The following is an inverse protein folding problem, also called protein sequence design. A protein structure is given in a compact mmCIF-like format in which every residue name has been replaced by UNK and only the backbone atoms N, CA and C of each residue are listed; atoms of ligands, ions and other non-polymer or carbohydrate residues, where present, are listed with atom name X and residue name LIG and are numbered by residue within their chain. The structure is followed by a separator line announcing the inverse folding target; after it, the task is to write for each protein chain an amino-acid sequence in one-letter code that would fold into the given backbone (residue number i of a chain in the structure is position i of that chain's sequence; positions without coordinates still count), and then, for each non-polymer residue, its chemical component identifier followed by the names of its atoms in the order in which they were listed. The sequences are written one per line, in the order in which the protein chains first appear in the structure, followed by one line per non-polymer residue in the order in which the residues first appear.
data_IF_696868547794
#
_entry.id   IF_696868547794
#
_cell.length_a   1.000
_cell.length_b   1.000
_cell.length_c   1.000
_cell.angle_alpha   90.00
_cell.angle_beta   90.00
_cell.angle_gamma   90.00
#
_symmetry.space_group_name_H-M   'P 1'
#
loop_
_entity.id
_entity.type
_entity.pdbx_description
1 polymer ?
#
# COMPACT_ATOMS: atom_id res chain seq x y z
N UNK A 1 43.09 -15.91 -21.57
CA UNK A 1 41.45 -16.56 -21.06
C UNK A 1 40.89 -15.88 -20.01
N UNK A 2 39.48 -14.88 -20.06
CA UNK A 2 38.79 -15.17 -18.93
C UNK A 2 38.73 -16.08 -18.26
N UNK A 3 38.98 -16.25 -16.78
CA UNK A 3 38.84 -17.11 -15.96
C UNK A 3 36.96 -17.07 -15.65
N UNK A 4 36.90 -18.25 -15.30
CA UNK A 4 35.45 -17.90 -14.90
C UNK A 4 34.91 -16.99 -13.55
N UNK A 5 35.97 -17.21 -12.62
CA UNK A 5 35.97 -16.58 -11.19
C UNK A 5 35.57 -15.17 -11.27
N UNK A 6 36.41 -14.81 -12.60
CA UNK A 6 36.38 -12.93 -13.02
C UNK A 6 35.53 -12.55 -13.43
N UNK A 7 34.55 -13.15 -14.16
CA UNK A 7 33.28 -13.22 -14.31
C UNK A 7 32.41 -12.96 -13.43
N UNK A 8 32.31 -14.03 -12.27
CA UNK A 8 31.69 -14.16 -11.57
C UNK A 8 31.93 -13.00 -10.13
N UNK A 9 33.27 -12.75 -10.09
CA UNK A 9 33.53 -11.61 -9.27
C UNK A 9 33.23 -9.88 -9.46
N UNK A 10 33.82 -9.71 -11.11
CA UNK A 10 32.97 -8.82 -11.87
C UNK A 10 31.44 -8.49 -11.87
N UNK A 11 30.66 -9.65 -11.84
CA UNK A 11 29.41 -9.60 -11.97
C UNK A 11 28.88 -9.10 -10.44
N UNK A 12 28.72 -9.99 -9.72
CA UNK A 12 28.73 -9.60 -8.11
C UNK A 12 29.23 -8.00 -8.13
N UNK A 13 30.04 -7.05 -8.28
CA UNK A 13 30.92 -5.98 -7.79
C UNK A 13 29.58 -4.93 -8.41
N UNK A 14 29.68 -5.37 -10.06
CA UNK A 14 28.33 -4.46 -10.66
C UNK A 14 27.07 -4.52 -10.38
N UNK A 15 26.55 -5.69 -9.69
CA UNK A 15 25.32 -5.99 -8.81
C UNK A 15 25.20 -5.28 -8.06
N UNK A 16 26.02 -5.43 -6.73
CA UNK A 16 26.33 -4.93 -5.26
C UNK A 16 26.15 -3.08 -5.82
N UNK A 17 26.96 -2.40 -6.66
CA UNK A 17 26.89 -1.22 -6.71
C UNK A 17 24.97 -0.64 -7.74
N UNK A 18 24.76 -1.67 -8.43
CA UNK A 18 23.36 -1.48 -9.10
C UNK A 18 22.63 -1.44 -7.83
N UNK A 19 22.55 -2.12 -6.72
CA UNK A 19 21.74 -2.61 -5.47
C UNK A 19 21.88 -1.85 -4.76
N UNK A 20 22.76 -1.17 -4.56
CA UNK A 20 23.97 -0.34 -3.60
C UNK A 20 22.73 1.48 -3.98
N UNK A 21 22.78 1.62 -5.22
CA UNK A 21 22.26 2.73 -5.90
C UNK A 21 20.71 2.59 -5.77
N UNK A 22 19.89 1.19 -6.02
CA UNK A 22 18.60 1.13 -6.34
C UNK A 22 18.02 1.29 -4.56
N UNK A 23 18.75 1.18 -3.70
CA UNK A 23 18.64 1.07 -2.65
C UNK A 23 18.45 2.44 -1.64
N UNK A 24 19.47 3.34 -2.10
CA UNK A 24 19.38 4.63 -1.67
C UNK A 24 18.39 5.08 -2.66
N UNK A 25 17.70 5.10 -3.95
CA UNK A 25 17.00 5.51 -4.31
C UNK A 25 15.55 4.82 -3.77
N UNK A 26 15.44 4.09 -3.44
CA UNK A 26 14.04 3.12 -2.46
C UNK A 26 13.72 4.25 -1.46
N UNK A 27 14.95 4.01 -0.11
CA UNK A 27 15.39 5.19 0.74
C UNK A 27 14.69 6.31 0.68
N UNK A 28 15.04 7.14 -0.37
CA UNK A 28 14.51 8.37 -1.05
C UNK A 28 13.21 8.71 -1.15
N UNK A 29 12.55 7.36 -1.63
CA UNK A 29 11.28 7.42 -2.03
C UNK A 29 10.48 7.22 -0.87
N UNK A 30 10.73 6.45 -0.30
CA UNK A 30 10.08 6.07 1.26
C UNK A 30 10.39 7.56 2.21
N UNK A 31 11.03 8.55 1.92
CA UNK A 31 11.19 9.91 2.81
C UNK A 31 10.09 10.81 1.73
N UNK A 32 9.76 10.85 0.82
CA UNK A 32 9.75 11.96 -0.33
C UNK A 32 8.09 11.55 -0.77
N UNK A 33 7.55 9.96 -0.38
CA UNK A 33 6.56 9.75 -0.96
C UNK A 33 5.24 10.39 -0.83
N UNK A 34 4.91 11.26 -1.69
CA UNK A 34 3.27 11.88 -1.18
C UNK A 34 2.00 11.53 -0.96
N UNK A 35 2.01 9.88 -0.97
CA UNK A 35 0.95 9.60 -0.23
C UNK A 35 1.40 8.14 0.32
N UNK A 36 0.54 7.96 2.00
CA UNK A 36 0.64 6.58 2.54
C UNK A 36 0.93 5.53 1.65
N UNK A 37 0.26 4.92 0.89
CA UNK A 37 0.26 3.64 -0.23
C UNK A 37 1.70 3.88 -1.06
N UNK A 38 1.93 4.83 -1.78
CA UNK A 38 3.19 4.91 -2.07
C UNK A 38 4.38 4.82 -1.14
N UNK A 39 4.31 5.59 -0.27
CA UNK A 39 5.79 4.77 0.93
C UNK A 39 5.33 3.35 1.08
N UNK A 40 4.48 3.00 1.57
CA UNK A 40 4.39 1.93 1.70
C UNK A 40 5.14 0.29 0.37
N UNK A 41 5.14 1.39 -0.74
CA UNK A 41 5.30 0.41 -1.67
C UNK A 41 6.76 0.53 -1.89
N UNK A 42 7.24 1.87 -1.64
CA UNK A 42 8.92 2.20 -2.05
C UNK A 42 9.30 1.49 -0.85
N UNK A 43 8.98 0.93 0.89
CA UNK A 43 9.31 0.53 1.87
C UNK A 43 9.35 -1.37 1.29
N UNK A 44 8.37 -1.54 0.97
CA UNK A 44 8.14 -3.06 -0.19
C UNK A 44 9.67 -3.22 -1.03
N UNK A 45 9.81 -1.98 -1.74
CA UNK A 45 10.58 -2.44 -2.61
C UNK A 45 11.93 -1.84 -2.33
N UNK A 46 11.90 -1.31 -0.82
CA UNK A 46 13.66 -1.07 -0.10
C UNK A 46 14.06 -2.55 0.24
N UNK A 47 13.20 -3.22 0.89
CA UNK A 47 13.31 -4.39 1.89
C UNK A 47 13.53 -5.71 0.52
N UNK A 48 13.16 -5.50 -0.39
CA UNK A 48 13.10 -6.61 -1.49
C UNK A 48 14.82 -6.51 -1.98
N UNK A 49 15.44 -4.65 -2.02
CA UNK A 49 16.57 -4.33 -2.46
C UNK A 49 17.82 -5.28 -1.81
N UNK A 50 17.03 -4.51 -0.02
CA UNK A 50 18.03 -4.92 0.57
C UNK A 50 17.67 -6.88 0.71
N UNK A 51 17.32 -7.53 0.32
CA UNK A 51 17.18 -8.92 0.47
C UNK A 51 18.02 -9.74 -1.15
N UNK A 52 18.21 -9.24 -2.04
CA UNK A 52 18.55 -9.09 -3.29
C UNK A 52 20.24 -8.36 -2.94
N UNK A 53 20.24 -7.73 -2.24
CA UNK A 53 21.68 -7.03 -1.65
C UNK A 53 22.51 -7.87 -1.06
N UNK A 54 21.58 -8.90 -0.34
CA UNK A 54 22.28 -9.97 0.97
C UNK A 54 22.63 -11.26 0.04
N UNK A 55 21.65 -11.12 -0.37
CA UNK A 55 22.13 -12.68 -1.53
C UNK A 55 22.87 -12.48 -2.61
N UNK A 56 23.33 -11.42 -3.18
CA UNK A 56 24.47 -11.34 -4.00
C UNK A 56 26.05 -11.44 -3.06
N UNK A 57 25.93 -10.85 -1.79
CA UNK A 57 26.52 -10.79 -0.81
C UNK A 57 27.12 -12.75 -0.56
N UNK A 58 25.95 -13.07 -0.17
CA UNK A 58 26.19 -14.73 -0.11
C UNK A 58 27.12 -14.97 -1.01
N UNK A 59 26.40 -14.87 -2.22
CA UNK A 59 27.06 -15.92 -3.49
C UNK A 59 28.67 -15.45 -3.55
N UNK A 60 28.68 -13.99 -3.64
CA UNK A 60 30.49 -13.12 -3.50
C UNK A 60 31.35 -13.78 -2.22
N UNK A 61 30.72 -13.99 -1.31
CA UNK A 61 31.24 -15.03 0.27
C UNK A 61 31.22 -16.11 0.31
N UNK A 62 30.46 -16.91 -0.33
CA UNK A 62 30.25 -18.03 0.01
C UNK A 62 29.66 -18.55 1.42
N UNK A 63 29.19 -17.53 1.78
CA UNK A 63 28.68 -18.03 3.52
C UNK A 63 26.88 -18.48 3.66
N UNK A 64 26.72 -19.45 3.38
CA UNK A 64 25.19 -19.42 3.59
C UNK A 64 24.44 -19.23 4.32
N UNK A 65 25.12 -18.74 5.86
CA UNK A 65 24.04 -17.83 7.07
C UNK A 65 23.64 -16.38 6.28
N UNK A 66 24.33 -15.71 5.23
CA UNK A 66 23.44 -14.92 4.33
C UNK A 66 21.92 -15.00 3.91
N UNK A 67 21.75 -16.70 3.20
CA UNK A 67 20.66 -17.16 2.71
C UNK A 67 19.54 -16.90 3.56
N UNK A 68 20.15 -17.39 5.01
CA UNK A 68 18.88 -17.56 5.76
C UNK A 68 18.70 -16.16 6.52
N UNK A 69 19.50 -15.79 6.39
CA UNK A 69 19.22 -14.30 6.29
C UNK A 69 18.08 -12.93 5.53
N UNK A 70 18.35 -13.65 4.56
CA UNK A 70 17.48 -13.14 3.39
C UNK A 70 16.76 -13.73 3.04
N UNK A 71 15.93 -15.08 3.34
CA UNK A 71 14.65 -15.54 3.85
C UNK A 71 14.11 -15.10 4.80
N UNK A 72 14.71 -14.89 5.84
CA UNK A 72 14.25 -14.75 7.18
C UNK A 72 13.20 -12.99 6.84
N UNK A 73 14.22 -12.22 6.24
CA UNK A 73 13.60 -11.34 5.80
C UNK A 73 12.53 -10.78 4.97
N UNK A 74 13.06 -11.75 4.05
CA UNK A 74 11.84 -11.87 2.88
C UNK A 74 10.29 -12.41 3.29
N UNK A 75 10.48 -12.83 4.38
CA UNK A 75 8.95 -13.65 5.41
C UNK A 75 8.45 -12.10 6.25
N UNK A 76 9.40 -11.41 6.68
CA UNK A 76 9.11 -10.56 7.35
C UNK A 76 8.83 -9.88 7.07
N UNK A 77 9.19 -9.00 5.31
CA UNK A 77 9.26 -7.82 4.55
C UNK A 77 7.44 -7.90 4.14
N UNK A 78 7.41 -9.54 3.92
CA UNK A 78 6.05 -9.78 3.05
C UNK A 78 4.85 -9.56 4.18
N UNK A 79 5.06 -9.93 5.33
CA UNK A 79 4.41 -9.40 6.38
C UNK A 79 3.79 -8.23 6.83
N UNK A 80 4.75 -7.66 6.50
CA UNK A 80 4.67 -6.24 6.79
C UNK A 80 4.16 -5.47 6.12
N UNK A 81 4.25 -5.51 4.78
CA UNK A 81 3.46 -5.44 3.46
C UNK A 81 1.75 -5.50 3.60
N UNK A 82 1.90 -7.07 3.81
CA UNK A 82 0.17 -6.90 4.12
C UNK A 82 -0.19 -6.82 4.96
N UNK A 83 0.10 -6.14 6.29
CA UNK A 83 0.00 -5.69 7.74
C UNK A 83 -0.42 -4.57 6.84
N UNK A 84 0.25 -3.94 6.24
CA UNK A 84 0.33 -2.27 6.13
C UNK A 84 -0.97 -2.08 5.03
N UNK A 85 -0.82 -3.10 4.09
CA UNK A 85 -2.12 -2.97 3.18
C UNK A 85 -3.28 -3.21 3.81
N UNK A 86 -3.69 -4.06 4.79
CA UNK A 86 -4.32 -4.06 5.65
C UNK A 86 -5.01 -3.00 7.01
N UNK A 87 -4.18 -2.44 7.70
CA UNK A 87 -4.01 -1.06 7.90
C UNK A 87 -4.79 0.44 7.14
N UNK A 88 -4.27 0.51 5.79
CA UNK A 88 -4.57 1.47 5.20
C UNK A 88 -5.83 1.03 4.75
N UNK A 89 -6.79 0.00 4.17
CA UNK A 89 -7.90 -0.72 3.91
C UNK A 89 -9.07 -0.47 5.12
N UNK A 90 -8.43 -0.48 6.14
CA UNK A 90 -9.24 -0.15 6.89
C UNK A 90 -9.62 1.07 7.91
N UNK A 91 -8.54 1.60 7.62
CA UNK A 91 -8.76 3.31 7.80
C UNK A 91 -8.86 4.13 6.58
N UNK A 92 -9.07 3.75 5.56
CA UNK A 92 -9.66 4.83 4.48
C UNK A 92 -10.93 4.63 4.89
N UNK A 93 -11.59 6.12 4.68
CA UNK A 93 -12.72 6.58 5.37
C UNK A 93 -13.82 5.75 4.95
N UNK A 94 -14.68 5.66 5.71
CA UNK A 94 -15.77 5.20 5.40
C UNK A 94 -16.92 5.54 4.40
N UNK A 95 -16.56 6.17 3.13
CA UNK A 95 -17.10 7.02 2.53
C UNK A 95 -18.45 6.60 1.75
N UNK A 96 -18.08 5.42 0.93
CA UNK A 96 -18.89 4.44 0.27
C UNK A 96 -19.83 3.85 1.64
N UNK A 97 -19.95 3.48 2.81
CA UNK A 97 -20.96 2.93 3.41
C UNK A 97 -22.16 4.36 3.85
N UNK A 98 -21.77 5.13 4.00
CA UNK A 98 -22.74 5.96 3.92
C UNK A 98 -24.03 6.73 2.76
N UNK A 99 -23.01 6.40 1.36
CA UNK A 99 -23.82 6.43 0.15
C UNK A 99 -24.79 5.68 0.01
N UNK A 100 -24.46 3.62 0.30
CA UNK A 100 -25.62 2.81 0.39
C UNK A 100 -27.02 3.23 1.41
N UNK A 101 -26.29 3.92 2.50
CA UNK A 101 -27.56 4.09 3.45
C UNK A 101 -28.08 4.93 2.98
N UNK A 102 -27.68 6.25 2.61
CA UNK A 102 -28.74 6.87 1.56
C UNK A 102 -29.49 6.72 0.41
N UNK A 103 -28.90 5.52 -0.14
CA UNK A 103 -29.70 4.87 -1.24
C UNK A 103 -30.93 3.90 -1.26
N UNK A 104 -30.88 3.61 0.36
CA UNK A 104 -31.27 2.60 0.85
C UNK A 104 -32.79 2.93 1.70
N UNK A 105 -32.78 4.03 2.02
CA UNK A 105 -33.82 4.42 3.02
C UNK A 105 -35.50 4.46 1.95
N UNK A 106 -36.30 3.93 2.69
CA UNK A 106 -37.72 3.81 2.14
C UNK A 106 -37.68 5.49 1.56
N UNK A 107 -38.59 5.53 0.58
CA UNK A 107 -39.09 6.60 0.34
C UNK A 107 -40.46 7.07 0.63
N UNK A 108 -40.57 8.02 2.16
CA UNK A 108 -41.71 7.99 2.59
C UNK A 108 -43.09 8.26 1.73
N UNK A 109 -43.79 7.45 1.79
CA UNK A 109 -45.33 7.90 0.89
C UNK A 109 -45.64 9.03 1.11
N UNK A 110 -46.06 10.17 -0.08
CA UNK A 110 -46.54 11.54 -0.18
C UNK A 110 -47.69 11.33 0.33
N UNK A 111 -48.29 11.16 1.48
CA UNK A 111 -49.80 11.34 1.63
C UNK A 111 -50.11 12.75 2.01
N UNK A 112 -51.12 13.24 1.79
CA UNK A 112 -51.92 14.42 1.68
C UNK A 112 -51.51 15.72 2.73
N UNK A 113 -51.28 16.35 1.94
CA UNK A 113 -51.77 18.37 2.55
C UNK A 113 -51.74 18.82 1.53
N UNK A 114 -53.42 19.18 1.38
CA UNK A 114 -53.90 20.18 0.89
C UNK A 114 -55.11 20.85 1.38
N UNK A 115 -54.73 21.42 2.42
CA UNK A 115 -55.98 22.57 2.88
C UNK A 115 -57.31 22.50 2.86
N UNK A 116 -57.37 21.99 4.54
CA UNK A 116 -58.30 22.94 5.07
C UNK A 116 -57.74 23.99 5.84
N UNK A 117 -58.33 25.24 5.18
CA UNK A 117 -58.41 26.69 6.35
C UNK A 117 -59.82 27.36 5.77
N UNK A 118 -60.34 27.75 6.40
CA UNK A 118 -61.59 29.02 6.57
C UNK A 118 -61.62 29.95 4.95
N UNK A 119 -63.39 30.34 4.90
CA UNK A 119 -63.41 31.64 5.70
C UNK A 119 -64.83 31.20 5.90
N UNK A 120 -65.59 31.88 6.76
CA UNK A 120 -66.46 31.44 7.61
C UNK A 120 -67.44 32.64 7.32
N UNK A 121 -68.71 32.92 7.58
CA UNK A 121 -69.79 33.44 7.88
C UNK A 121 -70.58 34.23 6.77
N UNK A 122 -71.91 34.29 7.32
CA UNK A 122 -73.18 35.24 6.57
C UNK A 122 -73.88 34.91 5.77
N UNK A 123 -75.08 34.57 5.75
CA UNK A 123 -76.57 34.63 6.95
C UNK A 123 -77.86 34.18 6.43
N UNK A 124 -78.49 33.97 6.98
CA UNK A 124 -80.46 34.07 7.29
C UNK A 124 -80.74 35.12 5.47
N UNK A 125 -81.47 34.31 4.65
CA UNK A 125 -82.69 34.13 5.25
C UNK A 125 -83.21 32.75 3.94
#
# INVERSE_FOLDING_TARGET
MISPFAIMSTAAAVALVILGVAFLLAGWRVLVGPTLPDRILALDTLSGTAIGFIAVLAVKTGFSLYIDIAISLGLVAFLATVAFARFVMSRAPVAERHSEKKARAPKKPKVAAKRSDKNGRKGKK
#
